data_IF_799273384403
#
_entry.id   IF_799273384403
#
_cell.length_a   1.000
_cell.length_b   1.000
_cell.length_c   1.000
_cell.angle_alpha   90.00
_cell.angle_beta   90.00
_cell.angle_gamma   90.00
#
_symmetry.space_group_name_H-M   'P 1'
#
loop_
_entity.id
_entity.type
_entity.pdbx_description
1 polymer ?
#
# COMPACT_ATOMS: atom_id res chain seq x y z
N UNK A 1 1.03 -26.36 3.93
CA UNK A 1 0.63 -25.65 3.48
C UNK A 1 1.10 -24.16 3.89
N UNK A 2 1.42 -23.32 2.68
CA UNK A 2 1.89 -21.95 2.88
C UNK A 2 0.63 -21.38 3.25
N UNK A 3 0.70 -19.96 4.15
CA UNK A 3 -0.23 -19.25 4.56
C UNK A 3 -0.31 -18.46 3.77
N UNK A 4 -1.97 -18.19 3.30
CA UNK A 4 -2.49 -16.72 2.61
C UNK A 4 -2.24 -16.03 2.72
N UNK A 5 -1.28 -14.97 1.57
CA UNK A 5 -0.91 -13.59 2.14
C UNK A 5 -2.02 -13.29 2.48
N UNK A 6 -1.90 -11.61 3.23
CA UNK A 6 -2.43 -10.79 3.80
C UNK A 6 -3.00 -10.04 2.45
N UNK A 7 -3.92 -9.05 2.78
CA UNK A 7 -4.66 -8.14 1.59
C UNK A 7 -3.77 -7.42 1.45
N UNK A 8 -2.91 -6.65 2.42
CA UNK A 8 -1.67 -5.64 2.31
C UNK A 8 -0.73 -6.50 1.20
N UNK A 9 -0.17 -7.63 1.54
CA UNK A 9 0.96 -7.99 0.67
C UNK A 9 0.23 -8.66 -0.80
N UNK A 10 -0.62 -8.99 -0.84
CA UNK A 10 -1.69 -8.37 -1.86
C UNK A 10 -1.24 -7.40 -3.09
N UNK A 11 -1.81 -6.44 -2.25
CA UNK A 11 -2.22 -5.19 -2.49
C UNK A 11 -0.57 -4.75 -3.73
N UNK A 12 0.68 -4.68 -2.29
CA UNK A 12 1.61 -4.40 -2.68
C UNK A 12 2.34 -5.03 -3.54
N UNK A 13 2.76 -6.10 -3.17
CA UNK A 13 3.30 -7.64 -4.81
C UNK A 13 2.39 -7.39 -5.45
N UNK A 14 1.63 -7.37 -5.43
CA UNK A 14 0.66 -6.89 -6.93
C UNK A 14 0.57 -6.14 -7.95
N UNK A 15 0.97 -4.63 -7.37
CA UNK A 15 0.42 -3.76 -8.11
C UNK A 15 1.41 -2.91 -7.83
N UNK A 16 2.63 -2.93 -6.93
CA UNK A 16 3.90 -2.35 -6.91
C UNK A 16 4.84 -3.69 -6.71
N UNK A 17 4.57 -4.33 -7.96
CA UNK A 17 5.75 -5.48 -8.19
C UNK A 17 6.97 -4.66 -9.00
N UNK A 18 7.83 -5.66 -9.50
CA UNK A 18 9.16 -5.06 -9.90
C UNK A 18 9.28 -4.60 -11.19
N UNK A 19 7.86 -4.72 -11.83
CA UNK A 19 7.32 -4.45 -13.35
C UNK A 19 6.87 -3.00 -13.21
N UNK A 20 6.35 -2.76 -12.08
CA UNK A 20 4.95 -1.55 -11.96
C UNK A 20 5.44 -0.35 -12.93
N UNK A 21 6.74 -0.10 -12.73
CA UNK A 21 6.91 1.05 -13.89
C UNK A 21 6.83 1.25 -15.30
N UNK A 22 6.56 0.08 -16.02
CA UNK A 22 5.87 -0.53 -17.35
C UNK A 22 4.56 0.12 -17.40
N UNK A 23 3.95 -0.09 -16.60
CA UNK A 23 2.02 0.11 -16.57
C UNK A 23 1.91 1.64 -15.57
N UNK A 24 2.32 1.63 -15.05
CA UNK A 24 2.14 3.00 -14.39
C UNK A 24 3.27 4.26 -14.47
N UNK A 25 2.78 5.31 -14.49
CA UNK A 25 3.56 6.61 -14.54
C UNK A 25 3.98 7.01 -13.41
N UNK A 26 3.27 6.89 -12.09
CA UNK A 26 3.05 7.28 -10.87
C UNK A 26 2.94 6.14 -10.00
N UNK A 27 3.48 6.01 -8.49
CA UNK A 27 3.13 5.46 -7.33
C UNK A 27 1.24 5.97 -7.53
N UNK A 28 1.17 6.81 -7.60
CA UNK A 28 -0.54 7.36 -6.80
C UNK A 28 -1.75 7.01 -8.35
N UNK A 29 -0.79 6.41 -9.55
CA UNK A 29 -1.56 5.56 -10.58
C UNK A 29 -1.91 4.40 -9.91
N UNK A 30 -0.69 3.75 -9.13
CA UNK A 30 -0.76 2.24 -9.11
C UNK A 30 -1.81 1.99 -8.22
N UNK A 31 -1.99 3.23 -7.14
CA UNK A 31 -2.88 2.95 -5.77
C UNK A 31 -4.51 3.26 -6.47
N UNK A 32 -4.30 4.70 -7.49
CA UNK A 32 -5.83 4.32 -7.87
C UNK A 32 -5.91 3.55 -8.60
N UNK A 33 -5.24 2.71 -9.62
CA UNK A 33 -5.65 1.47 -10.17
C UNK A 33 -6.26 0.36 -9.47
N UNK A 34 -5.71 0.30 -8.02
CA UNK A 34 -5.95 -0.92 -6.90
C UNK A 34 -7.00 -0.54 -6.43
N UNK A 35 -7.62 0.89 -6.60
CA UNK A 35 -8.68 1.06 -5.79
C UNK A 35 -9.75 1.02 -6.98
N UNK A 36 -9.98 1.15 -8.25
CA UNK A 36 -10.44 1.03 -9.19
C UNK A 36 -11.13 -0.89 -9.28
N UNK A 37 -9.80 -1.63 -9.30
CA UNK A 37 -10.23 -3.15 -9.40
C UNK A 37 -10.52 -3.53 -8.17
N UNK A 38 -10.55 -3.44 -7.03
CA UNK A 38 -10.89 -3.59 -5.77
C UNK A 38 -12.41 -3.37 -4.98
N UNK A 39 -12.90 -4.38 -4.25
CA UNK A 39 -13.91 -4.38 -3.79
C UNK A 39 -13.75 -3.71 -2.44
N UNK A 40 -15.18 -3.12 -2.04
CA UNK A 40 -14.74 -2.01 -0.96
C UNK A 40 -14.27 -2.94 0.50
N UNK A 41 -14.41 -4.04 0.32
CA UNK A 41 -13.99 -4.79 1.58
C UNK A 41 -12.48 -5.27 1.74
N UNK A 42 -12.00 -5.13 0.45
CA UNK A 42 -10.73 -5.40 0.24
C UNK A 42 -9.98 -4.35 0.70
N UNK A 43 -10.18 -3.12 0.19
CA UNK A 43 -9.76 -2.12 0.38
C UNK A 43 -10.15 -1.67 1.68
N UNK A 44 -10.75 -1.85 2.47
CA UNK A 44 -11.16 -1.39 4.14
C UNK A 44 -10.32 -2.81 4.57
N UNK A 45 -9.82 -3.75 4.03
CA UNK A 45 -8.70 -4.68 4.64
C UNK A 45 -7.54 -4.70 4.59
N UNK A 46 -6.98 -3.87 3.54
CA UNK A 46 -5.40 -2.96 3.28
C UNK A 46 -5.44 -2.06 4.39
N UNK A 47 -6.75 -1.28 4.51
CA UNK A 47 -6.70 0.27 4.72
C UNK A 47 -6.31 -0.44 6.76
N UNK A 48 -6.89 -1.31 7.22
CA UNK A 48 -6.88 -1.47 8.24
C UNK A 48 -5.24 -2.19 8.75
N UNK A 49 -4.54 -2.91 8.28
CA UNK A 49 -3.61 -3.96 7.34
C UNK A 49 -2.40 -2.53 8.08
N UNK A 50 -2.46 -1.55 6.94
CA UNK A 50 -1.58 -0.27 6.78
C UNK A 50 -1.60 0.70 8.27
N UNK A 51 -2.69 0.60 8.68
CA UNK A 51 -2.89 1.40 9.97
C UNK A 51 -2.06 0.68 11.32
N UNK A 52 -2.26 -0.79 11.25
CA UNK A 52 -1.66 -1.66 11.82
C UNK A 52 0.01 -2.04 11.84
N UNK A 53 0.24 -1.25 10.62
CA UNK A 53 2.05 -1.53 10.29
C UNK A 53 2.45 -0.03 10.52
N UNK A 54 1.51 1.11 10.34
CA UNK A 54 1.97 2.34 10.90
C UNK A 54 2.12 2.31 12.49
N UNK A 55 1.66 1.65 13.24
CA UNK A 55 1.24 1.37 14.52
C UNK A 55 2.37 0.83 15.41
N UNK A 56 2.96 0.08 14.31
CA UNK A 56 4.01 -1.44 14.78
C UNK A 56 5.36 -0.69 14.91
N UNK A 57 5.71 0.06 14.29
CA UNK A 57 6.83 0.72 13.73
C UNK A 57 7.39 2.05 14.20
N UNK A 58 8.26 2.25 15.07
CA UNK A 58 9.30 3.58 15.40
C UNK A 58 9.81 4.11 15.14
N UNK A 59 10.51 3.16 14.01
CA UNK A 59 12.23 3.31 13.11
C UNK A 59 11.74 2.70 11.72
N UNK A 60 12.41 4.06 10.95
CA UNK A 60 12.27 4.44 9.73
C UNK A 60 13.06 3.19 8.98
N UNK A 61 14.05 2.78 9.50
CA UNK A 61 14.72 1.83 8.66
C UNK A 61 14.18 0.49 8.70
N UNK A 62 13.44 -0.32 10.21
CA UNK A 62 12.89 -1.59 9.94
C UNK A 62 11.30 -0.98 9.34
N UNK A 63 10.82 -0.23 9.28
CA UNK A 63 9.78 0.30 8.07
C UNK A 63 10.15 -0.30 7.37
N UNK A 64 10.89 0.34 6.19
CA UNK A 64 11.47 0.25 4.87
C UNK A 64 11.93 -1.18 4.66
N UNK A 65 12.74 -2.02 5.77
CA UNK A 65 13.23 -3.39 5.71
C UNK A 65 11.52 -4.64 5.65
N UNK A 66 10.68 -4.37 6.49
CA UNK A 66 9.12 -4.56 6.28
C UNK A 66 8.37 -4.42 4.72
N UNK A 67 8.42 -2.97 4.52
CA UNK A 67 7.86 -3.10 3.21
C UNK A 67 8.63 -3.99 2.10
N UNK A 68 9.64 -3.28 2.41
CA UNK A 68 10.61 -4.28 1.15
C UNK A 68 10.62 -5.72 1.12
N UNK A 69 10.81 -6.51 2.41
CA UNK A 69 10.80 -7.82 2.23
C UNK A 69 9.89 -8.59 2.91
N UNK A 70 8.65 -8.00 3.60
CA UNK A 70 7.25 -8.44 4.43
C UNK A 70 6.09 -8.80 3.48
N UNK A 71 6.14 -6.97 2.94
CA UNK A 71 4.93 -6.78 2.60
C UNK A 71 5.41 -6.72 0.78
N UNK A 72 6.24 -7.23 -0.04
CA UNK A 72 7.14 -7.44 -1.38
C UNK A 72 6.33 -6.03 -1.97
N UNK A 73 6.68 -5.05 -1.09
CA UNK A 73 6.72 -3.68 -1.84
C UNK A 73 8.41 -3.17 -2.92
N UNK A 74 7.94 -3.47 -4.01
CA UNK A 74 8.87 -3.03 -4.98
C UNK A 74 9.14 -1.29 -4.96
N UNK A 75 7.82 -0.61 -4.94
CA UNK A 75 8.03 0.64 -4.60
C UNK A 75 8.57 1.20 -3.47
N UNK A 76 10.19 1.73 -3.91
CA UNK A 76 11.19 2.67 -2.90
C UNK A 76 10.72 3.72 -2.81
N UNK A 77 10.04 4.19 -1.97
CA UNK A 77 9.40 5.41 -1.27
C UNK A 77 10.50 6.64 -1.00
N UNK A 78 11.58 6.25 -0.42
CA UNK A 78 12.13 7.37 -0.03
C UNK A 78 13.09 7.92 -1.19
N UNK A 79 12.74 8.02 -2.80
CA UNK A 79 12.84 8.87 -3.77
C UNK A 79 11.51 10.16 -3.56
N UNK A 80 10.50 10.15 -3.20
CA UNK A 80 9.41 11.06 -3.55
C UNK A 80 8.98 11.48 -2.13
N UNK A 81 9.57 10.55 -0.98
CA UNK A 81 8.70 10.45 0.28
C UNK A 81 9.84 10.77 1.39
N UNK A 82 9.62 11.77 2.92
CA UNK A 82 10.78 11.74 3.86
C UNK A 82 10.73 10.92 4.48
N UNK A 83 9.63 10.00 4.44
CA UNK A 83 9.58 8.86 5.51
C UNK A 83 8.73 8.02 5.03
N UNK A 84 8.23 6.53 5.26
CA UNK A 84 7.59 5.50 5.06
C UNK A 84 6.35 6.03 5.99
N UNK A 85 6.20 6.57 7.20
CA UNK A 85 4.77 7.16 7.69
C UNK A 85 4.31 7.84 6.75
N UNK A 86 4.58 8.57 6.50
CA UNK A 86 4.16 9.99 5.52
C UNK A 86 3.81 9.40 4.09
N UNK A 87 4.19 8.36 3.16
CA UNK A 87 4.05 8.07 2.61
C UNK A 87 2.99 6.56 2.78
N UNK A 88 2.72 5.91 3.74
CA UNK A 88 1.52 5.19 4.53
C UNK A 88 0.59 5.92 4.58
N UNK A 89 0.59 6.92 5.19
CA UNK A 89 -0.49 8.19 5.80
C UNK A 89 -1.07 8.50 4.08
N UNK A 90 -0.49 9.35 3.55
CA UNK A 90 -0.73 9.45 2.09
C UNK A 90 -1.76 8.08 1.52
N UNK A 91 -1.22 7.14 1.22
CA UNK A 91 -2.22 6.06 0.78
C UNK A 91 -3.37 5.61 1.55
N UNK A 92 -3.08 6.16 3.14
CA UNK A 92 -4.35 6.38 3.89
C UNK A 92 -5.49 7.50 3.53
N UNK A 93 -5.14 8.40 2.93
CA UNK A 93 -5.91 9.70 2.52
C UNK A 93 -6.09 9.30 1.21
N UNK A 94 -5.24 8.40 0.39
CA UNK A 94 -6.28 8.60 -1.34
C UNK A 94 -7.44 7.39 -0.71
N UNK A 95 -7.02 6.31 -0.15
CA UNK A 95 -8.23 5.10 0.16
C UNK A 95 -9.35 5.36 1.16
N UNK A 96 -9.55 6.67 2.01
CA UNK A 96 -10.67 7.22 2.87
C UNK A 96 -11.30 8.52 1.58
N UNK A 97 -11.02 8.88 0.79
CA UNK A 97 -11.36 9.90 -0.12
C UNK A 97 -12.02 8.70 -1.04
N UNK A 98 -11.99 8.18 -1.29
CA UNK A 98 -12.25 6.80 -2.53
C UNK A 98 -13.67 6.07 -1.94
N UNK A 99 -12.86 5.80 -0.73
CA UNK A 99 -14.31 4.90 0.07
C UNK A 99 -15.25 5.62 0.54
N UNK A 100 -14.90 7.42 0.42
CA UNK A 100 -16.24 8.05 0.58
C UNK A 100 -16.80 8.63 -0.59
N UNK A 101 -16.65 8.20 -1.38
CA UNK A 101 -17.20 8.27 -2.52
C UNK A 101 -18.16 7.28 -3.50
N UNK A 102 -18.30 5.99 -2.61
CA UNK A 102 -18.59 4.79 -2.92
C UNK A 102 -19.77 4.74 -1.99
N UNK A 103 -20.89 6.06 -1.50
CA UNK A 103 -21.40 5.77 -0.70
C UNK A 103 -23.06 5.77 -1.41
N UNK A 104 -23.62 4.60 -1.48
CA UNK A 104 -24.93 4.40 -1.74
C UNK A 104 -26.13 5.09 -0.68
#
# INVERSE_FOLDING_TARGET
MNKPLTELQQFFGAYFNQDWTEEYSSADEVIDSFLQDSSRDVIISVKKEILELINSYTNESDLQENLLYEQYCYYYYPHQWPSGLLWLSHIMKKFDKYLNTMKF
#
